data_IF_511966452956
#
_entry.id   IF_511966452956
#
_cell.length_a   1.000
_cell.length_b   1.000
_cell.length_c   1.000
_cell.angle_alpha   90.00
_cell.angle_beta   90.00
_cell.angle_gamma   90.00
#
_symmetry.space_group_name_H-M   'P 1'
#
loop_
_entity.id
_entity.type
_entity.pdbx_description
1 polymer ?
#
# COMPACT_ATOMS: atom_id res chain seq x y z
N UNK A 1 -48.33 54.77 28.69
CA UNK A 1 -49.11 55.12 30.02
C UNK A 1 -47.74 54.53 30.89
N UNK A 2 -46.64 55.81 31.18
CA UNK A 2 -47.03 56.92 31.59
C UNK A 2 -48.00 57.15 32.90
N UNK A 3 -47.04 56.72 34.37
CA UNK A 3 -47.61 57.91 35.52
C UNK A 3 -49.10 57.95 35.84
N UNK A 4 -49.33 57.85 37.17
CA UNK A 4 -49.23 59.17 38.29
C UNK A 4 -49.95 57.98 39.81
N UNK A 5 -48.77 57.88 40.79
CA UNK A 5 -49.20 58.95 41.79
C UNK A 5 -50.68 58.63 43.01
N UNK A 6 -49.93 58.07 44.16
CA UNK A 6 -49.76 59.11 45.09
C UNK A 6 -49.63 58.64 46.65
N UNK A 7 -48.85 59.26 47.13
CA UNK A 7 -48.49 59.50 48.38
C UNK A 7 -49.31 58.16 49.73
N UNK A 8 -48.93 58.17 50.67
CA UNK A 8 -48.76 59.19 52.14
C UNK A 8 -47.64 58.59 53.04
N UNK A 9 -46.80 59.72 53.46
CA UNK A 9 -45.56 59.34 54.25
C UNK A 9 -46.42 59.00 56.39
N UNK A 10 -45.47 58.18 56.80
CA UNK A 10 -45.20 58.46 58.07
C UNK A 10 -44.25 57.82 58.61
N UNK A 11 -43.49 58.01 60.32
CA UNK A 11 -42.29 57.82 60.60
C UNK A 11 -41.11 57.72 60.31
N UNK A 12 -39.83 58.00 60.87
CA UNK A 12 -38.84 57.62 60.87
C UNK A 12 -38.52 57.31 62.09
N UNK A 13 -37.91 56.28 62.07
CA UNK A 13 -36.56 55.81 63.92
C UNK A 13 -35.57 56.51 63.35
N UNK A 14 -35.05 57.13 64.48
CA UNK A 14 -33.66 57.85 65.02
C UNK A 14 -32.69 56.55 64.63
N UNK A 15 -31.14 56.95 63.90
CA UNK A 15 -30.59 55.78 63.54
C UNK A 15 -29.69 55.60 64.96
N UNK A 16 -29.35 54.15 64.82
CA UNK A 16 -28.56 54.38 66.52
C UNK A 16 -27.11 54.34 65.72
N UNK A 17 -26.40 54.23 67.52
CA UNK A 17 -24.90 55.03 67.11
C UNK A 17 -24.19 53.75 66.63
N UNK A 18 -23.49 54.41 65.90
CA UNK A 18 -22.16 53.66 64.89
C UNK A 18 -21.33 53.08 65.52
N UNK A 19 -21.02 51.76 66.23
CA UNK A 19 -20.05 51.49 66.38
C UNK A 19 -18.57 51.55 65.91
N UNK A 20 -17.82 52.12 66.45
CA UNK A 20 -16.49 52.50 66.58
C UNK A 20 -15.41 51.41 65.96
N UNK A 21 -14.76 51.83 64.65
CA UNK A 21 -13.94 50.74 64.03
C UNK A 21 -12.84 50.19 64.54
N UNK A 22 -12.84 49.30 65.04
CA UNK A 22 -11.77 48.53 65.20
C UNK A 22 -10.72 48.17 64.52
N UNK A 23 -9.20 48.20 64.60
CA UNK A 23 -8.49 48.84 63.32
C UNK A 23 -8.08 47.17 62.50
N UNK A 24 -8.21 47.48 61.39
CA UNK A 24 -7.86 46.30 60.58
C UNK A 24 -6.55 45.60 61.41
N UNK A 25 -6.24 44.43 61.15
CA UNK A 25 -4.58 43.85 61.42
C UNK A 25 -4.03 43.78 60.20
N UNK A 26 -2.77 44.69 60.32
CA UNK A 26 -1.87 44.86 59.30
C UNK A 26 -1.62 43.14 58.50
N UNK A 27 -1.56 43.32 57.55
CA UNK A 27 -1.67 41.96 57.10
C UNK A 27 0.37 41.74 57.17
N UNK A 28 0.27 40.47 57.72
CA UNK A 28 1.98 40.32 58.00
C UNK A 28 2.42 39.68 56.65
N UNK A 29 3.43 39.84 56.37
CA UNK A 29 3.77 39.24 54.97
C UNK A 29 3.50 38.38 54.28
N UNK A 30 2.92 37.67 53.39
CA UNK A 30 3.02 36.49 52.77
C UNK A 30 4.84 36.32 52.72
N UNK A 31 4.63 34.49 53.31
CA UNK A 31 6.03 34.40 53.23
C UNK A 31 6.47 34.65 51.55
N UNK A 32 7.34 34.73 50.92
CA UNK A 32 7.92 34.47 49.95
C UNK A 32 7.95 32.76 49.30
N UNK A 33 7.51 33.02 48.65
CA UNK A 33 7.52 31.22 48.35
C UNK A 33 8.45 31.15 48.39
N UNK A 34 8.93 29.64 49.20
CA UNK A 34 10.21 28.91 49.15
C UNK A 34 10.37 28.47 47.74
N UNK A 35 11.82 28.79 47.20
CA UNK A 35 12.13 28.40 46.17
C UNK A 35 11.91 26.82 45.88
N UNK A 36 11.60 26.76 45.25
CA UNK A 36 10.93 25.38 44.85
C UNK A 36 12.17 24.33 44.29
N UNK A 37 12.86 23.62 45.21
CA UNK A 37 14.24 23.32 44.54
C UNK A 37 14.18 22.32 43.01
N UNK A 38 15.38 23.46 42.45
CA UNK A 38 15.29 23.23 41.19
C UNK A 38 15.90 21.79 41.16
N UNK A 39 15.27 20.74 40.36
CA UNK A 39 15.40 19.70 39.69
C UNK A 39 16.85 19.31 39.83
N UNK A 40 17.61 18.33 41.22
CA UNK A 40 19.00 18.57 40.77
C UNK A 40 19.13 17.58 39.60
N UNK A 41 19.99 17.93 38.94
CA UNK A 41 20.61 17.49 37.43
C UNK A 41 21.19 16.60 37.72
N UNK A 42 20.56 15.48 37.90
CA UNK A 42 21.81 13.88 37.87
C UNK A 42 22.93 14.18 36.87
N UNK A 43 24.24 14.37 37.02
CA UNK A 43 25.37 14.81 36.50
C UNK A 43 25.85 13.99 35.74
N UNK A 44 25.82 12.91 36.59
CA UNK A 44 26.26 11.50 36.56
C UNK A 44 24.94 10.85 35.21
N UNK A 45 24.03 10.71 35.19
CA UNK A 45 23.24 10.30 34.71
C UNK A 45 23.39 11.26 32.65
N UNK A 46 23.92 12.27 32.98
CA UNK A 46 23.25 13.19 31.90
C UNK A 46 25.33 12.68 31.28
N UNK A 47 25.88 12.84 31.91
CA UNK A 47 27.34 12.13 31.06
C UNK A 47 27.23 11.00 30.74
N UNK A 48 26.70 10.13 31.80
CA UNK A 48 26.55 8.83 30.97
C UNK A 48 25.63 8.71 29.41
N UNK A 49 24.77 9.49 29.83
CA UNK A 49 23.89 9.47 28.24
C UNK A 49 24.31 9.98 27.13
N UNK A 50 25.43 11.48 27.42
CA UNK A 50 26.13 11.68 26.40
C UNK A 50 27.05 10.27 26.41
N UNK A 51 28.11 9.76 26.45
CA UNK A 51 28.97 8.71 26.67
C UNK A 51 28.05 7.45 25.73
N UNK A 52 26.72 7.50 25.97
CA UNK A 52 25.89 6.42 24.65
C UNK A 52 26.14 7.30 23.79
N UNK A 53 26.11 8.71 23.62
CA UNK A 53 25.32 9.19 22.32
C UNK A 53 26.55 9.09 21.75
N UNK A 54 27.83 9.64 21.98
CA UNK A 54 29.38 9.23 21.41
C UNK A 54 29.78 8.16 21.14
N UNK A 55 29.34 6.93 21.84
CA UNK A 55 29.33 5.61 21.56
C UNK A 55 28.52 5.02 20.08
N UNK A 56 27.77 5.69 20.11
CA UNK A 56 26.84 5.35 18.48
C UNK A 56 27.05 6.44 17.87
N UNK A 57 27.90 7.37 17.53
CA UNK A 57 28.17 7.94 16.63
C UNK A 57 29.84 7.64 16.27
N UNK A 58 30.30 6.50 17.13
CA UNK A 58 31.62 6.09 16.80
C UNK A 58 31.78 4.77 16.33
N UNK A 59 30.20 4.24 16.17
CA UNK A 59 30.18 3.01 15.61
C UNK A 59 30.45 1.80 16.96
N UNK A 60 30.71 2.07 17.38
CA UNK A 60 31.18 1.89 18.81
C UNK A 60 29.49 0.88 19.91
N UNK A 61 28.83 0.14 18.97
CA UNK A 61 27.57 -0.26 19.72
C UNK A 61 27.85 -1.22 20.54
N UNK A 62 28.95 -1.58 21.15
CA UNK A 62 29.56 -2.55 22.56
C UNK A 62 29.72 -1.22 23.56
N UNK A 63 30.34 -0.29 23.60
CA UNK A 63 30.88 0.78 24.65
C UNK A 63 28.95 1.51 24.80
N UNK A 64 28.79 1.37 23.69
CA UNK A 64 27.09 1.99 23.42
C UNK A 64 25.84 1.56 24.65
N UNK A 65 26.20 0.07 24.44
CA UNK A 65 25.56 -1.34 25.32
C UNK A 65 25.97 -0.94 26.31
N UNK A 66 26.64 -0.67 27.03
CA UNK A 66 28.01 -0.75 28.31
C UNK A 66 27.09 0.60 28.83
N UNK A 67 27.30 1.86 28.31
CA UNK A 67 26.94 2.92 29.28
C UNK A 67 25.31 3.27 28.99
N UNK A 68 24.43 2.58 28.25
CA UNK A 68 23.27 2.55 28.45
C UNK A 68 22.77 1.58 29.61
N UNK A 69 23.33 0.37 30.01
CA UNK A 69 22.98 -0.28 30.55
C UNK A 69 23.13 0.37 31.83
N UNK A 70 24.76 1.04 32.08
CA UNK A 70 24.70 2.05 33.45
C UNK A 70 24.02 2.97 33.83
N UNK A 71 23.69 3.71 32.60
CA UNK A 71 22.41 5.01 33.00
C UNK A 71 21.33 4.37 33.19
N UNK A 72 21.04 3.09 32.73
CA UNK A 72 19.71 2.57 33.30
C UNK A 72 19.24 1.93 34.30
N UNK A 73 21.33 1.66 34.93
CA UNK A 73 20.64 1.23 36.56
C UNK A 73 21.09 2.31 37.38
N UNK A 74 21.57 3.58 37.09
CA UNK A 74 21.31 4.97 37.80
C UNK A 74 20.33 5.60 38.04
N UNK A 75 19.93 5.57 36.85
CA UNK A 75 18.96 6.89 36.49
C UNK A 75 17.56 6.22 35.76
N UNK A 76 16.88 5.10 36.23
CA UNK A 76 15.90 4.01 35.24
C UNK A 76 14.69 5.03 34.49
N UNK A 77 14.55 6.32 35.19
CA UNK A 77 13.81 7.12 34.62
C UNK A 77 14.56 8.17 33.72
N UNK A 78 15.92 8.32 33.19
CA UNK A 78 16.24 9.64 32.36
C UNK A 78 15.42 10.16 31.45
N UNK A 79 15.42 10.74 30.81
CA UNK A 79 14.27 11.10 30.16
C UNK A 79 14.78 11.09 28.26
N UNK A 80 16.51 10.88 28.34
CA UNK A 80 16.93 10.34 27.41
C UNK A 80 17.13 8.77 27.08
N UNK A 81 16.89 7.89 27.92
CA UNK A 81 16.67 6.85 27.56
C UNK A 81 15.81 6.18 26.68
N UNK A 82 14.29 6.30 26.18
CA UNK A 82 14.05 6.26 25.31
C UNK A 82 14.36 6.45 24.33
N UNK A 83 14.93 7.41 23.94
CA UNK A 83 15.81 8.09 22.36
C UNK A 83 16.73 7.77 22.14
N UNK A 84 17.81 7.18 23.29
CA UNK A 84 19.21 6.04 23.06
C UNK A 84 19.01 5.04 22.44
N UNK A 85 17.48 4.28 23.42
CA UNK A 85 17.29 2.56 23.16
C UNK A 85 16.53 2.92 21.70
N UNK A 86 16.05 3.67 21.05
CA UNK A 86 15.35 4.01 19.74
C UNK A 86 16.60 3.95 18.53
N UNK A 87 17.50 4.78 18.90
CA UNK A 87 18.63 5.06 18.23
C UNK A 87 19.48 4.06 18.06
N UNK A 88 20.03 2.96 19.38
CA UNK A 88 20.22 1.58 18.85
C UNK A 88 19.96 0.86 18.38
N UNK A 89 18.65 0.48 18.68
CA UNK A 89 17.49 -0.29 18.27
C UNK A 89 17.35 -0.02 16.66
N UNK A 90 18.02 1.27 15.94
CA UNK A 90 17.47 1.22 13.96
C UNK A 90 19.36 0.71 13.98
N UNK A 91 20.15 0.85 14.20
CA UNK A 91 21.46 0.77 13.92
C UNK A 91 21.77 -1.21 13.98
N UNK A 92 20.94 -1.35 14.51
CA UNK A 92 21.25 -3.12 14.56
C UNK A 92 21.26 -3.85 12.90
N UNK A 93 22.07 -4.01 12.65
CA UNK A 93 22.50 -5.10 11.64
C UNK A 93 21.11 -6.16 11.22
N UNK A 94 20.95 -6.60 11.89
CA UNK A 94 19.68 -7.29 11.85
C UNK A 94 18.81 -6.95 12.56
N UNK A 95 17.76 -5.92 11.50
CA UNK A 95 16.26 -5.75 12.09
C UNK A 95 15.75 -6.31 13.57
N UNK A 96 15.87 -7.64 13.19
CA UNK A 96 14.79 -8.06 14.05
C UNK A 96 15.61 -8.71 15.53
N UNK A 97 16.75 -8.34 15.82
CA UNK A 97 17.06 -8.25 16.69
C UNK A 97 16.95 -7.43 17.57
N UNK A 98 16.63 -6.22 16.81
CA UNK A 98 15.90 -4.83 17.38
C UNK A 98 14.28 -4.54 17.87
N UNK A 99 13.85 -5.77 18.03
CA UNK A 99 12.37 -6.00 18.95
C UNK A 99 12.28 -6.13 20.07
N UNK A 100 13.35 -6.66 20.61
CA UNK A 100 13.61 -6.69 22.65
C UNK A 100 13.36 -4.94 22.59
N UNK A 101 14.61 -4.01 22.10
CA UNK A 101 14.98 -2.54 22.23
C UNK A 101 13.64 -1.56 22.35
N UNK A 102 12.86 -1.84 21.20
CA UNK A 102 11.83 -1.32 20.80
C UNK A 102 10.88 -1.18 21.85
N UNK A 103 10.42 -2.61 22.28
CA UNK A 103 9.71 -3.33 23.12
C UNK A 103 9.87 -2.88 24.32
N UNK A 104 10.95 -2.53 24.92
CA UNK A 104 11.42 -1.81 26.61
C UNK A 104 11.09 -0.71 26.60
N UNK A 105 11.26 0.36 25.29
CA UNK A 105 10.95 1.50 24.26
C UNK A 105 9.41 1.66 25.11
N UNK A 106 8.53 1.21 24.32
CA UNK A 106 6.91 0.96 24.63
C UNK A 106 6.38 0.42 26.01
N UNK A 107 7.28 -0.58 26.90
CA UNK A 107 6.78 -1.32 28.17
C UNK A 107 6.88 -0.09 28.83
N UNK A 108 8.32 0.54 29.00
CA UNK A 108 9.19 0.89 30.16
C UNK A 108 8.73 2.44 30.31
N UNK A 109 8.65 2.96 28.85
CA UNK A 109 8.44 4.32 28.50
C UNK A 109 7.29 4.83 27.61
N UNK A 110 5.94 4.47 27.60
CA UNK A 110 4.94 4.72 27.28
C UNK A 110 4.47 5.89 26.93
N UNK A 111 5.06 6.92 27.51
CA UNK A 111 4.21 8.56 27.73
C UNK A 111 5.85 9.51 26.67
N UNK A 112 6.79 8.54 26.32
CA UNK A 112 8.18 9.40 25.70
C UNK A 112 7.22 10.08 24.40
N UNK A 113 8.23 10.16 23.86
CA UNK A 113 8.39 10.96 22.36
C UNK A 113 8.96 9.99 21.21
N UNK A 114 9.69 8.50 21.98
CA UNK A 114 10.27 7.49 21.29
C UNK A 114 9.45 6.29 21.01
N UNK A 115 8.24 6.28 21.64
CA UNK A 115 6.99 5.11 22.16
C UNK A 115 5.78 4.98 20.78
N UNK A 116 5.46 5.80 20.10
CA UNK A 116 5.01 5.70 18.65
C UNK A 116 5.99 5.28 17.72
N UNK A 117 7.18 6.01 17.78
CA UNK A 117 8.02 5.33 17.03
C UNK A 117 8.52 3.88 16.89
N UNK A 118 8.52 3.67 17.99
CA UNK A 118 8.86 1.83 18.51
C UNK A 118 7.93 1.12 18.21
N UNK A 119 6.57 1.47 18.57
CA UNK A 119 5.63 0.85 18.49
C UNK A 119 5.48 0.69 16.36
N UNK A 120 5.87 1.28 16.06
CA UNK A 120 5.77 1.85 14.22
C UNK A 120 6.90 0.92 14.02
N UNK A 121 8.06 0.74 14.53
CA UNK A 121 8.72 0.09 13.55
C UNK A 121 8.46 -1.55 13.88
N UNK A 122 7.61 -2.11 15.13
CA UNK A 122 7.59 -3.49 15.62
C UNK A 122 6.26 -3.68 14.99
N UNK A 123 5.24 -3.08 14.92
CA UNK A 123 4.56 -3.05 13.47
C UNK A 123 4.83 -3.28 12.64
N UNK A 124 6.14 -2.21 11.64
CA UNK A 124 6.61 -3.05 10.01
C UNK A 124 6.88 -4.72 10.41
N UNK A 125 8.20 -4.77 11.52
CA UNK A 125 9.01 -5.94 11.83
C UNK A 125 8.04 -6.94 11.38
N UNK A 126 6.81 -6.71 12.32
CA UNK A 126 5.90 -8.12 12.49
C UNK A 126 5.18 -8.13 10.24
N UNK A 127 5.48 -6.79 9.82
CA UNK A 127 4.56 -6.80 8.81
C UNK A 127 5.87 -8.20 7.57
N UNK A 128 6.73 -7.40 8.15
CA UNK A 128 8.14 -8.08 7.20
C UNK A 128 8.06 -9.58 7.47
N UNK A 129 7.74 -10.03 8.69
CA UNK A 129 7.38 -11.44 9.25
C UNK A 129 6.33 -12.38 8.18
N UNK A 130 5.07 -11.53 7.67
CA UNK A 130 4.02 -11.97 7.52
C UNK A 130 2.67 -12.14 8.31
N UNK A 131 3.92 -11.57 10.00
CA UNK A 131 2.45 -12.08 10.73
C UNK A 131 1.61 -10.42 10.67
N UNK A 132 0.50 -10.15 10.11
CA UNK A 132 0.01 -9.20 9.75
C UNK A 132 -1.33 -9.64 11.14
N UNK A 133 -1.60 -10.11 11.76
CA UNK A 133 -2.28 -10.01 13.32
C UNK A 133 -1.32 -9.17 14.47
N UNK A 134 -0.12 -9.45 14.50
CA UNK A 134 0.54 -8.54 15.33
C UNK A 134 0.81 -7.52 14.47
N UNK A 135 1.18 -7.16 13.51
CA UNK A 135 1.07 -5.88 12.88
C UNK A 135 -0.33 -5.09 12.73
N UNK A 136 -1.24 -5.46 12.73
CA UNK A 136 -2.76 -4.77 13.11
C UNK A 136 -2.53 -4.42 14.19
N UNK A 137 -2.14 -5.41 15.63
CA UNK A 137 -1.99 -4.96 16.69
C UNK A 137 -1.28 -3.96 17.44
N UNK A 138 -0.15 -4.28 16.92
CA UNK A 138 0.60 -2.90 16.92
C UNK A 138 0.65 -1.23 16.22
N UNK A 139 0.22 -1.29 15.12
CA UNK A 139 -0.14 -0.28 14.34
C UNK A 139 -1.17 0.26 14.92
N UNK A 140 -2.12 -0.44 15.39
CA UNK A 140 -3.12 0.02 15.99
C UNK A 140 -2.98 1.01 17.55
N UNK A 141 -2.41 0.59 18.20
CA UNK A 141 -1.57 1.15 19.66
C UNK A 141 -1.14 2.99 18.80
N UNK A 142 -0.62 2.83 17.83
CA UNK A 142 0.49 3.82 17.70
C UNK A 142 -1.25 4.88 17.47
N UNK A 143 -2.23 4.49 16.31
CA UNK A 143 -2.57 5.73 16.07
C UNK A 143 -4.19 6.19 17.09
N UNK A 144 -4.13 4.72 18.46
CA UNK A 144 -5.20 4.94 18.86
C UNK A 144 -4.61 5.74 20.72
N UNK A 145 -3.32 5.46 21.11
CA UNK A 145 -2.70 5.95 22.30
C UNK A 145 -1.98 7.05 21.73
N UNK A 146 -1.50 7.32 20.08
CA UNK A 146 -1.07 8.22 20.33
C UNK A 146 -1.46 9.47 18.58
N UNK A 147 -2.48 9.68 18.87
CA UNK A 147 -3.49 9.81 17.51
C UNK A 147 -2.47 11.31 16.90
N UNK A 148 -2.27 12.63 17.91
CA UNK A 148 -1.37 13.31 17.39
C UNK A 148 0.03 13.34 16.57
N UNK A 149 0.90 12.14 17.32
CA UNK A 149 2.15 11.51 16.82
C UNK A 149 2.18 11.40 15.32
N UNK A 150 3.19 11.75 14.24
CA UNK A 150 3.45 11.86 12.69
C UNK A 150 3.32 10.21 12.72
N UNK A 151 3.85 9.69 13.50
CA UNK A 151 3.65 7.84 13.24
C UNK A 151 2.24 7.71 13.08
N UNK A 152 1.06 8.39 13.61
CA UNK A 152 -0.22 7.83 13.52
C UNK A 152 -0.82 7.48 12.28
N UNK A 153 -0.32 7.56 11.22
CA UNK A 153 -0.94 8.26 10.37
C UNK A 153 -0.40 6.74 9.30
N UNK A 154 1.37 7.01 9.50
CA UNK A 154 1.95 5.91 8.80
C UNK A 154 1.59 4.67 9.51
N UNK A 155 1.09 4.29 10.74
CA UNK A 155 0.61 2.64 11.64
C UNK A 155 -0.61 2.46 10.74
N UNK A 156 -1.76 3.65 10.76
CA UNK A 156 -2.88 3.52 10.31
C UNK A 156 -2.75 2.84 8.55
N UNK A 157 -1.76 3.72 8.06
CA UNK A 157 -1.33 3.40 6.36
C UNK A 157 -1.26 1.65 6.34
N UNK A 158 -0.22 1.32 7.26
CA UNK A 158 0.57 -0.21 7.56
C UNK A 158 -0.83 -0.95 7.61
N UNK A 159 -1.49 -0.46 8.97
CA UNK A 159 -2.89 -1.47 9.48
C UNK A 159 -3.57 -2.23 8.69
N UNK A 160 -3.87 -1.13 7.53
CA UNK A 160 -5.14 -0.87 6.21
C UNK A 160 -4.00 -2.00 5.27
N UNK A 161 -2.81 -2.30 5.02
CA UNK A 161 -2.04 -3.06 4.25
C UNK A 161 -2.32 -4.47 4.83
N UNK A 162 -2.06 -4.76 6.07
CA UNK A 162 -2.35 -5.85 6.77
C UNK A 162 -3.38 -5.94 6.58
N UNK A 163 -4.39 -4.99 6.59
CA UNK A 163 -6.03 -5.63 6.67
C UNK A 163 -6.50 -6.36 5.31
N UNK A 164 -5.78 -5.92 4.03
CA UNK A 164 -5.79 -6.00 2.98
C UNK A 164 -5.37 -7.13 3.04
N UNK A 165 -4.03 -7.60 3.32
CA UNK A 165 -3.25 -8.58 2.93
C UNK A 165 -4.14 -9.87 3.47
N UNK A 166 -4.69 -9.70 4.45
CA UNK A 166 -5.72 -10.45 5.43
C UNK A 166 -6.73 -11.21 4.31
N UNK A 167 -7.30 -9.98 3.48
CA UNK A 167 -8.51 -10.12 2.92
C UNK A 167 -9.47 -9.57 3.07
N UNK A 168 -9.32 -8.92 4.77
CA UNK A 168 -10.36 -7.69 5.63
C UNK A 168 -10.31 -6.97 4.45
N UNK A 169 -11.03 -6.79 3.74
CA UNK A 169 -11.45 -5.79 2.62
C UNK A 169 -12.11 -4.54 2.99
N UNK A 170 -13.07 -4.41 3.92
CA UNK A 170 -13.50 -3.56 4.49
C UNK A 170 -12.68 -2.79 5.73
N UNK A 171 -12.04 -3.82 6.63
CA UNK A 171 -11.16 -3.09 7.31
C UNK A 171 -9.85 -2.09 6.79
N UNK A 172 -9.39 -2.76 5.75
CA UNK A 172 -8.56 -2.03 4.83
C UNK A 172 -9.00 -0.86 4.20
N UNK A 173 -10.72 -1.20 3.34
CA UNK A 173 -10.86 0.66 3.05
C UNK A 173 -10.97 1.68 4.17
N UNK A 174 -11.83 0.94 5.12
CA UNK A 174 -11.97 1.95 5.92
C UNK A 174 -10.73 2.77 6.54
N UNK A 175 -9.21 2.22 6.65
CA UNK A 175 -8.30 2.56 7.18
C UNK A 175 -7.73 3.42 6.43
N UNK A 176 -7.76 2.89 4.88
CA UNK A 176 -7.41 3.89 4.12
C UNK A 176 -8.28 4.96 3.77
N UNK A 177 -9.52 5.09 3.59
CA UNK A 177 -10.26 5.85 3.11
C UNK A 177 -10.52 7.41 5.10
N UNK A 178 -10.46 6.90 6.07
CA UNK A 178 -9.77 8.26 6.76
C UNK A 178 -8.32 8.49 6.83
N UNK A 179 -7.42 8.03 6.29
CA UNK A 179 -6.26 8.81 5.26
C UNK A 179 -6.38 9.68 4.46
N UNK A 180 -7.06 9.26 3.39
CA UNK A 180 -7.31 10.16 2.26
C UNK A 180 -7.99 11.59 2.66
N UNK A 181 -9.06 11.06 4.00
CA UNK A 181 -9.78 13.02 4.39
C UNK A 181 -8.99 13.47 5.34
N UNK A 182 -8.40 12.79 6.26
CA UNK A 182 -8.19 13.07 7.65
C UNK A 182 -6.30 13.47 7.58
N UNK A 183 -5.45 12.51 6.85
CA UNK A 183 -3.79 12.98 6.41
C UNK A 183 -3.72 14.53 5.78
N UNK A 184 -2.90 15.42 6.74
CA UNK A 184 -1.93 15.99 5.92
C UNK A 184 -0.85 15.83 5.10
N UNK A 185 -0.26 14.60 5.26
CA UNK A 185 0.73 13.88 5.03
C UNK A 185 0.14 13.57 2.89
N UNK A 186 0.87 14.35 2.10
CA UNK A 186 0.53 13.94 0.47
C UNK A 186 0.85 12.67 0.22
N UNK A 187 2.17 12.39 0.83
CA UNK A 187 2.39 10.93 0.75
C UNK A 187 1.64 9.69 1.12
N UNK A 188 1.32 9.82 2.61
CA UNK A 188 0.12 8.94 3.29
C UNK A 188 -1.59 9.20 2.50
N UNK A 189 -1.72 10.33 1.68
CA UNK A 189 -2.58 10.16 1.42
C UNK A 189 -2.63 9.63 -0.16
N UNK A 190 -1.92 9.75 -0.67
CA UNK A 190 -1.24 9.18 -2.12
C UNK A 190 -1.25 7.55 -1.72
N UNK A 191 -0.22 7.05 -1.05
CA UNK A 191 -0.23 6.02 -0.77
C UNK A 191 -1.42 5.20 -0.29
N UNK A 192 -2.53 5.34 0.60
CA UNK A 192 -3.87 5.21 0.88
C UNK A 192 -4.76 5.46 -0.14
N UNK A 193 -4.36 6.33 -0.96
CA UNK A 193 -5.41 6.02 -2.40
C UNK A 193 -5.19 4.57 -3.66
N UNK A 194 -3.80 4.26 -3.14
CA UNK A 194 -3.15 3.42 -3.79
C UNK A 194 -3.87 2.15 -3.23
N UNK A 195 -3.75 2.34 -1.61
CA UNK A 195 -4.16 0.92 -0.79
C UNK A 195 -5.62 0.93 -1.15
N UNK A 196 -6.93 1.87 -1.65
CA UNK A 196 -8.02 1.77 -1.60
C UNK A 196 -8.27 1.50 -3.00
N UNK A 197 -7.06 1.51 -4.32
CA UNK A 197 -7.63 1.14 -5.54
C UNK A 197 -7.17 -0.59 -5.55
N UNK A 198 -6.26 -0.69 -4.96
CA UNK A 198 -6.07 -2.01 -5.08
C UNK A 198 -7.47 -2.99 -3.71
N UNK A 199 -7.63 -2.08 -2.99
CA UNK A 199 -8.96 -2.95 -2.16
C UNK A 199 -10.41 -3.20 -3.19
N UNK A 200 -10.48 -2.32 -3.90
CA UNK A 200 -11.43 -2.12 -4.76
C UNK A 200 -11.73 -3.48 -6.19
N UNK A 201 -10.06 -3.32 -6.19
CA UNK A 201 -9.64 -4.37 -7.49
C UNK A 201 -10.32 -5.75 -7.23
N UNK A 202 -9.84 -5.72 -5.58
CA UNK A 202 -9.61 -7.25 -4.91
C UNK A 202 -11.35 -7.37 -4.54
N UNK A 203 -11.69 -6.40 -4.82
CA UNK A 203 -13.50 -6.74 -4.38
C UNK A 203 -14.15 -6.36 -5.74
N UNK A 204 -13.61 -6.98 -7.15
CA UNK A 204 -13.83 -7.28 -7.93
C UNK A 204 -14.98 -6.05 -8.92
N UNK A 205 -14.61 -4.83 -8.28
CA UNK A 205 -14.71 -3.58 -8.86
C UNK A 205 -13.57 -3.23 -9.45
N UNK A 206 -13.08 -3.45 -10.75
CA UNK A 206 -12.28 -2.64 -11.68
C UNK A 206 -12.19 -1.13 -11.95
N UNK A 207 -13.37 -1.26 -12.49
CA UNK A 207 -13.57 0.60 -12.67
C UNK A 207 -13.58 1.21 -11.87
N UNK A 208 -14.08 0.77 -10.38
CA UNK A 208 -14.15 2.17 -9.66
C UNK A 208 -12.69 2.32 -8.97
N UNK A 209 -11.80 0.75 -9.16
CA UNK A 209 -9.97 0.92 -8.99
C UNK A 209 -9.38 1.59 -10.24
N UNK A 210 -9.76 1.60 -11.69
CA UNK A 210 -9.06 2.86 -12.44
C UNK A 210 -9.45 3.76 -11.76
N UNK A 211 -10.43 4.91 -11.47
CA UNK A 211 -10.81 5.79 -10.84
C UNK A 211 -9.61 6.16 -9.92
N UNK A 212 -9.85 5.24 -8.61
CA UNK A 212 -8.71 5.82 -7.73
C UNK A 212 -7.41 6.02 -8.34
N UNK A 213 -7.07 4.55 -9.31
CA UNK A 213 -5.68 5.01 -9.20
C UNK A 213 -5.42 6.26 -10.70
N UNK A 214 -6.65 7.07 -11.22
CA UNK A 214 -6.20 7.86 -11.92
C UNK A 214 -5.68 9.33 -11.30
N UNK A 215 -6.98 9.05 -10.12
CA UNK A 215 -7.10 10.58 -9.20
C UNK A 215 -5.57 10.25 -8.53
N UNK A 216 -5.14 9.43 -8.30
CA UNK A 216 -3.57 8.97 -7.65
C UNK A 216 -2.22 10.23 -9.31
N UNK A 217 -2.75 9.98 -10.67
CA UNK A 217 -1.28 9.70 -11.37
C UNK A 217 -1.83 11.65 -11.84
N UNK A 218 -3.15 11.97 -11.33
CA UNK A 218 -3.73 13.68 -11.78
C UNK A 218 -2.60 14.48 -10.25
N UNK A 219 -2.95 13.81 -9.01
CA UNK A 219 -2.01 14.38 -8.17
C UNK A 219 -0.23 14.19 -8.45
N UNK A 220 0.26 14.20 -9.93
CA UNK A 220 1.76 13.85 -10.29
C UNK A 220 3.05 13.23 -9.80
N UNK A 221 2.27 12.17 -9.17
CA UNK A 221 3.36 10.99 -8.46
C UNK A 221 4.83 10.85 -9.19
N UNK A 222 5.66 10.78 -8.74
CA UNK A 222 7.10 10.38 -8.86
C UNK A 222 7.39 9.05 -8.57
N UNK A 223 8.56 8.54 -9.13
CA UNK A 223 9.55 7.31 -8.90
C UNK A 223 8.20 6.47 -9.27
N UNK A 224 8.41 5.30 -8.26
CA UNK A 224 8.41 4.17 -8.07
C UNK A 224 6.32 3.89 -8.48
N UNK A 225 5.81 4.84 -7.74
CA UNK A 225 4.70 5.06 -7.86
C UNK A 225 4.12 5.08 -8.90
N UNK A 226 4.45 5.95 -9.91
CA UNK A 226 4.14 6.51 -11.20
C UNK A 226 4.31 5.15 -11.97
N UNK A 227 5.12 4.75 -12.10
CA UNK A 227 5.28 3.53 -12.71
C UNK A 227 4.36 2.33 -12.70
N UNK A 228 4.37 1.94 -11.09
CA UNK A 228 3.16 0.68 -10.61
C UNK A 228 2.08 1.07 -11.09
N UNK A 229 1.41 2.60 -10.59
CA UNK A 229 0.08 3.05 -10.86
C UNK A 229 0.04 3.00 -12.33
N UNK A 230 0.73 3.36 -13.20
CA UNK A 230 0.42 3.25 -14.67
C UNK A 230 0.13 2.40 -15.34
N UNK A 231 1.22 1.18 -14.66
CA UNK A 231 1.32 -0.49 -15.32
C UNK A 231 -0.43 -0.95 -14.44
N UNK A 232 -0.55 -1.01 -13.53
CA UNK A 232 -2.05 -1.23 -12.91
C UNK A 232 -3.09 -1.01 -13.72
N UNK A 233 -3.16 0.20 -14.24
CA UNK A 233 -4.13 1.07 -14.94
C UNK A 233 -4.15 -0.06 -16.26
N UNK A 234 -3.41 -0.05 -16.92
CA UNK A 234 -2.77 -0.98 -18.17
C UNK A 234 -3.81 -2.52 -18.01
N UNK A 235 -3.05 -2.76 -16.80
CA UNK A 235 -3.91 -3.96 -16.15
C UNK A 235 -5.33 -4.34 -16.31
N UNK A 236 -5.67 -3.04 -15.66
CA UNK A 236 -7.30 -3.17 -15.22
C UNK A 236 -8.10 -2.61 -16.78
N UNK A 237 -7.46 -1.93 -17.54
CA UNK A 237 -8.56 -1.74 -18.87
C UNK A 237 -8.30 -2.75 -19.82
N UNK A 238 -7.36 -3.73 -19.63
CA UNK A 238 -6.97 -4.89 -20.12
C UNK A 238 -8.31 -5.76 -20.01
N UNK A 239 -8.29 -6.13 -18.87
CA UNK A 239 -9.13 -7.00 -18.03
C UNK A 239 -10.98 -6.12 -18.19
N UNK A 240 -11.08 -5.09 -18.37
CA UNK A 240 -12.10 -4.49 -18.89
C UNK A 240 -12.26 -4.43 -20.41
N UNK A 241 -11.33 -4.81 -21.14
CA UNK A 241 -11.68 -4.96 -22.81
C UNK A 241 -11.27 -3.25 -23.58
N UNK A 242 -11.32 -2.72 -22.76
CA UNK A 242 -10.75 -0.99 -23.51
C UNK A 242 -9.36 -1.30 -23.62
N UNK A 243 -8.76 -2.08 -24.81
CA UNK A 243 -7.23 -2.25 -25.35
C UNK A 243 -6.95 -1.76 -25.90
N UNK A 244 -7.32 -0.50 -26.17
CA UNK A 244 -7.05 1.20 -26.30
C UNK A 244 -6.03 1.75 -25.82
N UNK A 245 -6.79 2.33 -24.23
CA UNK A 245 -6.46 2.55 -23.41
C UNK A 245 -5.17 1.78 -22.33
N UNK A 246 -5.41 0.12 -22.42
CA UNK A 246 -4.56 -0.72 -21.98
C UNK A 246 -2.77 -0.21 -22.83
N UNK A 247 -3.10 -0.47 -24.37
CA UNK A 247 -2.09 -0.18 -24.93
C UNK A 247 -1.51 0.99 -24.42
N UNK A 248 -1.79 2.46 -24.45
CA UNK A 248 -1.53 3.79 -24.22
C UNK A 248 -1.12 3.55 -22.77
N UNK A 249 -1.66 3.08 -21.61
CA UNK A 249 -0.75 3.06 -19.99
C UNK A 249 0.49 1.81 -20.61
N UNK A 250 0.70 0.82 -20.96
CA UNK A 250 1.80 -0.32 -21.05
C UNK A 250 2.78 0.23 -22.05
N UNK A 251 2.58 1.29 -23.00
CA UNK A 251 3.50 1.74 -23.82
C UNK A 251 4.51 2.66 -22.98
N UNK A 252 3.56 3.96 -22.10
CA UNK A 252 3.63 5.06 -21.14
C UNK A 252 4.96 3.97 -20.68
N UNK A 253 4.69 3.41 -19.46
CA UNK A 253 5.59 2.55 -18.67
C UNK A 253 6.87 1.81 -19.27
N UNK A 254 6.04 1.19 -20.66
CA UNK A 254 7.87 0.76 -21.59
C UNK A 254 8.50 1.72 -22.14
N UNK A 255 8.33 3.22 -22.96
CA UNK A 255 8.75 4.15 -23.56
C UNK A 255 9.80 4.89 -22.55
N UNK A 256 8.37 5.55 -21.27
CA UNK A 256 8.92 6.68 -20.93
C UNK A 256 9.28 6.50 -19.32
N UNK A 257 9.14 4.88 -18.75
CA UNK A 257 9.87 4.57 -17.90
C UNK A 257 10.55 3.19 -17.60
N UNK A 258 11.49 3.37 -18.63
CA UNK A 258 12.46 2.51 -19.13
C UNK A 258 13.11 1.50 -18.02
N UNK A 259 13.48 2.21 -17.14
CA UNK A 259 14.18 1.97 -15.66
C UNK A 259 13.33 1.44 -14.70
N UNK A 260 11.79 1.73 -15.13
CA UNK A 260 11.06 1.20 -14.00
C UNK A 260 11.07 -0.61 -13.59
N UNK A 261 10.75 -0.80 -12.40
CA UNK A 261 10.50 -2.55 -12.36
C UNK A 261 9.55 -3.16 -13.34
N UNK A 262 8.10 -1.91 -13.86
CA UNK A 262 7.68 -2.88 -14.94
C UNK A 262 7.84 -2.77 -16.05
N UNK A 263 8.88 -1.85 -16.63
CA UNK A 263 9.19 -1.86 -18.03
C UNK A 263 8.86 -2.80 -18.80
N UNK A 264 9.40 -4.28 -18.51
CA UNK A 264 9.93 -5.00 -19.43
C UNK A 264 8.70 -5.63 -19.31
N UNK A 265 7.55 -5.90 -18.40
CA UNK A 265 6.55 -6.79 -18.33
C UNK A 265 5.13 -5.47 -18.71
N UNK A 266 5.46 -4.29 -19.17
CA UNK A 266 4.62 -3.34 -19.73
C UNK A 266 4.88 -3.42 -21.20
N UNK A 267 6.04 -4.16 -21.63
CA UNK A 267 6.87 -4.07 -23.09
C UNK A 267 6.24 -5.32 -23.86
N UNK A 268 6.17 -6.22 -22.92
CA UNK A 268 5.72 -7.49 -23.22
C UNK A 268 4.07 -7.90 -23.83
N UNK A 269 3.34 -6.71 -22.46
CA UNK A 269 1.89 -6.63 -22.27
C UNK A 269 1.28 -6.07 -23.88
N UNK A 270 2.27 -4.38 -24.00
CA UNK A 270 2.08 -4.03 -25.26
C UNK A 270 2.40 -4.51 -26.70
N UNK A 271 3.34 -5.81 -26.72
CA UNK A 271 3.75 -6.38 -27.85
C UNK A 271 2.61 -7.62 -28.20
N UNK A 272 2.02 -8.47 -26.95
CA UNK A 272 1.20 -9.45 -27.36
C UNK A 272 -0.51 -8.49 -27.95
N UNK A 273 -0.37 -7.16 -27.01
CA UNK A 273 -1.65 -6.66 -27.31
C UNK A 273 -1.59 -5.80 -28.91
N UNK A 274 -0.18 -5.76 -29.35
CA UNK A 274 -0.42 -5.02 -30.82
C UNK A 274 -0.20 -6.04 -31.91
N UNK A 275 0.85 -7.05 -31.59
CA UNK A 275 0.27 -8.27 -32.35
C UNK A 275 -1.05 -8.90 -32.75
N UNK A 276 -2.04 -8.53 -31.69
CA UNK A 276 -3.15 -9.06 -31.98
C UNK A 276 -4.58 -8.07 -32.99
N UNK A 277 -3.95 -6.59 -32.51
CA UNK A 277 -4.34 -5.65 -33.36
C UNK A 277 -4.22 -5.99 -34.67
N UNK A 278 -2.75 -5.91 -35.07
CA UNK A 278 -2.51 -6.16 -36.59
C UNK A 278 -3.09 -7.54 -37.14
N UNK A 279 -2.78 -8.60 -36.37
CA UNK A 279 -3.76 -9.60 -36.81
C UNK A 279 -5.38 -9.36 -37.05
N UNK A 280 -5.85 -8.74 -36.09
CA UNK A 280 -7.57 -8.44 -36.62
C UNK A 280 -7.38 -7.40 -37.81
N UNK A 281 -6.82 -6.63 -37.83
CA UNK A 281 -6.60 -5.70 -39.09
C UNK A 281 -6.37 -6.16 -40.41
N UNK A 282 -5.59 -7.44 -40.38
CA UNK A 282 -4.98 -7.86 -41.54
C UNK A 282 -5.91 -8.96 -41.77
N UNK A 283 -7.51 -8.89 -41.13
CA UNK A 283 -8.40 -9.81 -41.05
C UNK A 283 -8.01 -11.33 -40.94
N UNK A 284 -7.08 -11.44 -40.11
CA UNK A 284 -7.21 -12.40 -38.73
C UNK A 284 -7.71 -12.42 -37.70
N UNK A 285 -8.37 -13.72 -37.52
CA UNK A 285 -9.26 -14.34 -36.21
C UNK A 285 -8.33 -14.26 -35.06
N UNK A 286 -8.67 -13.83 -33.95
CA UNK A 286 -7.95 -13.48 -32.64
C UNK A 286 -7.82 -14.96 -32.35
N UNK A 287 -6.51 -15.17 -32.28
CA UNK A 287 -5.62 -16.39 -32.24
C UNK A 287 -5.52 -16.79 -30.75
N UNK A 288 -6.40 -16.96 -29.68
CA UNK A 288 -6.64 -17.09 -28.20
C UNK A 288 -5.70 -18.62 -28.16
N UNK A 289 -4.21 -18.15 -27.53
CA UNK A 289 -3.69 -19.61 -27.23
C UNK A 289 -3.49 -19.73 -25.42
N UNK A 290 -3.91 -20.90 -24.79
CA UNK A 290 -4.09 -20.98 -23.66
C UNK A 290 -5.38 -22.18 -23.76
N UNK A 291 -5.69 -22.38 -22.12
CA UNK A 291 -6.83 -23.71 -21.93
C UNK A 291 -8.36 -23.53 -22.38
N UNK A 292 -8.99 -21.71 -22.76
CA UNK A 292 -10.00 -21.50 -23.15
C UNK A 292 -10.34 -21.87 -24.73
N UNK A 293 -9.63 -22.65 -25.54
CA UNK A 293 -9.13 -22.57 -26.60
C UNK A 293 -10.43 -23.86 -26.75
N UNK A 294 -11.52 -23.63 -27.40
CA UNK A 294 -12.69 -24.39 -27.70
C UNK A 294 -12.65 -25.34 -29.73
N UNK A 295 -12.23 -24.54 -30.14
CA UNK A 295 -12.10 -24.46 -31.35
C UNK A 295 -10.69 -24.21 -31.89
N UNK A 296 -10.37 -25.57 -32.97
CA UNK A 296 -9.22 -25.46 -34.19
C UNK A 296 -9.56 -25.42 -35.66
N UNK A 297 -8.90 -25.17 -36.30
CA UNK A 297 -9.04 -25.53 -38.24
C UNK A 297 -7.76 -26.48 -38.26
N UNK A 298 -8.35 -27.75 -38.91
CA UNK A 298 -7.85 -28.87 -39.07
C UNK A 298 -7.60 -28.68 -40.67
N UNK A 299 -6.37 -28.88 -41.36
CA UNK A 299 -6.53 -28.61 -42.55
C UNK A 299 -6.30 -29.90 -43.40
N UNK A 300 -6.10 -31.03 -42.23
CA UNK A 300 -6.37 -32.27 -42.79
C UNK A 300 -5.75 -33.61 -42.18
N UNK A 301 -5.94 -34.80 -42.14
CA UNK A 301 -5.04 -36.01 -41.66
C UNK A 301 -4.41 -36.34 -42.62
N UNK A 302 -2.69 -36.93 -42.26
CA UNK A 302 -1.55 -36.94 -43.03
C UNK A 302 -1.26 -37.94 -43.21
N UNK A 303 -0.96 -39.33 -43.55
CA UNK A 303 0.92 -39.93 -43.34
C UNK A 303 1.57 -39.27 -42.44
N UNK A 304 2.59 -39.27 -41.06
CA UNK A 304 3.00 -38.34 -40.40
C UNK A 304 4.30 -37.56 -40.99
N UNK A 305 4.88 -38.35 -42.22
CA UNK A 305 5.83 -37.39 -43.03
C UNK A 305 5.30 -36.31 -43.82
N UNK A 306 4.06 -36.73 -44.60
CA UNK A 306 3.50 -35.98 -45.44
C UNK A 306 2.60 -34.57 -44.45
N UNK A 307 2.66 -34.85 -43.33
CA UNK A 307 2.11 -33.88 -41.97
C UNK A 307 2.81 -32.58 -42.09
N UNK A 308 4.14 -33.34 -41.68
CA UNK A 308 5.50 -32.36 -41.30
C UNK A 308 5.82 -31.88 -42.78
N UNK A 309 5.07 -32.00 -43.98
CA UNK A 309 5.80 -31.43 -45.00
C UNK A 309 4.50 -30.36 -45.33
N UNK A 310 3.25 -31.08 -45.47
CA UNK A 310 1.92 -30.13 -45.10
C UNK A 310 2.00 -28.93 -44.04
N UNK A 311 2.20 -28.91 -43.22
CA UNK A 311 2.83 -27.78 -42.23
C UNK A 311 3.23 -26.82 -42.21
N UNK A 312 4.62 -27.05 -43.31
CA UNK A 312 5.84 -26.47 -43.92
C UNK A 312 5.17 -24.82 -44.50
N UNK A 313 4.42 -25.07 -45.20
CA UNK A 313 3.96 -23.31 -46.22
C UNK A 313 3.40 -22.73 -45.00
N UNK A 314 2.60 -23.43 -43.96
CA UNK A 314 1.74 -22.71 -43.37
C UNK A 314 2.79 -21.97 -42.23
N UNK A 315 3.50 -22.58 -41.37
CA UNK A 315 4.77 -22.18 -40.58
C UNK A 315 5.74 -21.45 -41.13
N UNK A 316 6.28 -20.94 -42.32
CA UNK A 316 6.66 -20.43 -43.25
C UNK A 316 5.96 -18.89 -43.47
N UNK A 317 4.54 -19.23 -43.31
CA UNK A 317 3.38 -18.13 -43.35
C UNK A 317 3.28 -17.36 -42.22
N UNK A 318 3.64 -17.83 -41.22
CA UNK A 318 4.10 -17.59 -39.78
C UNK A 318 2.79 -18.36 -38.86
N UNK A 319 1.97 -19.15 -39.14
CA UNK A 319 1.00 -19.54 -38.67
C UNK A 319 1.72 -20.67 -37.44
N UNK A 320 1.13 -21.10 -36.55
CA UNK A 320 1.22 -22.17 -35.25
C UNK A 320 0.82 -23.34 -35.67
N UNK A 321 1.35 -24.35 -36.04
CA UNK A 321 1.18 -25.75 -36.40
C UNK A 321 1.53 -26.29 -35.69
N UNK A 322 0.27 -27.19 -34.94
CA UNK A 322 0.47 -28.47 -34.38
C UNK A 322 0.30 -29.44 -35.09
N UNK A 323 1.03 -30.69 -35.03
CA UNK A 323 0.69 -31.80 -35.33
C UNK A 323 0.04 -32.84 -34.46
N UNK A 324 -0.75 -33.45 -34.60
CA UNK A 324 -1.71 -34.58 -33.66
C UNK A 324 -1.93 -36.08 -33.92
N UNK A 325 -0.73 -36.78 -33.59
CA UNK A 325 -0.42 -38.09 -34.01
C UNK A 325 -1.96 -38.55 -33.78
N UNK A 326 -2.75 -39.63 -34.36
CA UNK A 326 -3.54 -40.76 -34.49
C UNK A 326 -2.95 -42.01 -34.26
N UNK A 327 -4.13 -42.69 -33.41
CA UNK A 327 -4.17 -43.99 -33.40
C UNK A 327 -3.90 -45.12 -34.18
N UNK A 328 -4.54 -44.52 -35.69
CA UNK A 328 -4.63 -45.24 -36.71
C UNK A 328 -3.13 -45.04 -38.00
N UNK A 329 -1.95 -44.39 -37.21
CA UNK A 329 -0.62 -43.76 -37.81
C UNK A 329 -0.90 -42.54 -38.62
N UNK A 330 -2.19 -41.59 -38.86
CA UNK A 330 -2.15 -40.76 -39.40
C UNK A 330 -1.65 -39.36 -38.33
N UNK A 331 -1.70 -38.67 -38.91
CA UNK A 331 -1.17 -36.98 -38.00
C UNK A 331 -2.31 -35.87 -38.81
N UNK A 332 -2.84 -35.54 -37.76
CA UNK A 332 -3.52 -34.48 -38.23
C UNK A 332 -2.92 -33.01 -37.74
N UNK A 333 -3.02 -32.05 -39.46
CA UNK A 333 -2.45 -30.62 -39.16
C UNK A 333 -3.12 -29.85 -38.59
N UNK A 334 -3.05 -29.39 -37.45
CA UNK A 334 -4.18 -28.26 -36.47
C UNK A 334 -3.22 -26.74 -36.81
N UNK A 335 -4.08 -25.97 -36.86
CA UNK A 335 -3.65 -24.89 -37.32
C UNK A 335 -4.55 -23.72 -35.83
N UNK A 336 -3.90 -23.15 -35.57
CA UNK A 336 -4.49 -22.19 -33.92
C UNK A 336 -5.48 -22.84 -33.22
N UNK A 337 -5.94 -22.08 -31.89
CA UNK A 337 -7.01 -22.29 -30.68
C UNK A 337 -7.75 -21.03 -31.00
N UNK A 338 -8.95 -20.95 -30.95
CA UNK A 338 -10.01 -20.01 -30.68
C UNK A 338 -11.09 -20.58 -29.59
N UNK A 339 -11.67 -19.32 -29.49
CA UNK A 339 -12.94 -19.77 -27.87
C UNK A 339 -14.35 -20.03 -28.78
N UNK A 340 -14.03 -19.54 -30.19
CA UNK A 340 -15.83 -19.58 -30.36
C UNK A 340 -15.35 -19.99 -31.96
N UNK A 341 -16.93 -20.87 -32.05
CA UNK A 341 -16.76 -21.30 -33.59
C UNK A 341 -16.98 -20.37 -34.60
N UNK A 342 -17.49 -19.12 -34.66
CA UNK A 342 -17.66 -17.80 -35.50
C UNK A 342 -15.79 -17.99 -36.03
N UNK A 343 -15.37 -17.49 -34.79
CA UNK A 343 -14.18 -17.29 -35.04
C UNK A 343 -13.27 -18.26 -35.76
N UNK A 344 -13.15 -19.72 -34.86
CA UNK A 344 -12.55 -20.61 -36.28
C UNK A 344 -13.09 -20.49 -37.69
N UNK A 345 -14.29 -20.57 -37.74
CA UNK A 345 -15.21 -20.60 -39.43
C UNK A 345 -14.73 -19.50 -40.32
N UNK A 346 -14.80 -18.35 -39.69
CA UNK A 346 -13.71 -16.95 -40.41
C UNK A 346 -12.20 -17.31 -40.85
N UNK A 347 -11.64 -17.91 -39.47
CA UNK A 347 -10.07 -18.33 -39.81
C UNK A 347 -10.06 -19.24 -40.87
N UNK A 348 -11.04 -20.73 -40.78
CA UNK A 348 -11.17 -21.53 -41.75
C UNK A 348 -11.28 -20.36 -43.40
N UNK A 349 -12.16 -19.87 -43.49
CA UNK A 349 -12.48 -19.50 -44.56
C UNK A 349 -11.43 -18.26 -45.44
N UNK A 350 -10.57 -17.48 -44.07
CA UNK A 350 -9.41 -16.90 -45.04
C UNK A 350 -8.28 -17.91 -45.23
N UNK A 351 -7.74 -19.12 -44.34
CA UNK A 351 -6.86 -19.92 -44.68
C UNK A 351 -6.93 -20.54 -46.57
N UNK A 352 -8.50 -20.61 -46.27
CA UNK A 352 -8.99 -21.30 -47.93
C UNK A 352 -8.65 -20.50 -48.77
N UNK A 353 -9.52 -19.36 -48.71
CA UNK A 353 -8.50 -18.28 -49.58
C UNK A 353 -7.25 -17.98 -49.63
N UNK A 354 -6.47 -17.73 -48.67
CA UNK A 354 -4.95 -17.96 -48.96
C UNK A 354 -4.19 -18.82 -49.48
N UNK A 355 -4.42 -20.04 -49.10
CA UNK A 355 -3.85 -21.62 -49.31
C UNK A 355 -4.60 -22.24 -50.31
N UNK A 356 -5.55 -21.79 -51.39
CA UNK A 356 -6.55 -22.53 -51.94
C UNK A 356 -6.80 -23.98 -51.77
N UNK A 357 -6.80 -24.22 -50.28
CA UNK A 357 -7.05 -25.89 -49.58
C UNK A 357 -8.33 -25.57 -48.51
N UNK A 358 -9.54 -26.63 -49.01
CA UNK A 358 -9.90 -26.72 -48.00
C UNK A 358 -9.73 -27.08 -46.42
N UNK A 359 -10.72 -26.37 -45.68
CA UNK A 359 -9.71 -26.95 -43.99
C UNK A 359 -10.94 -27.17 -43.10
N UNK A 360 -10.76 -27.31 -42.15
CA UNK A 360 -12.28 -28.39 -41.71
C UNK A 360 -12.49 -27.50 -40.09
N UNK A 361 -13.33 -26.74 -39.80
CA UNK A 361 -13.46 -26.22 -37.93
C UNK A 361 -14.03 -28.02 -36.92
N UNK A 362 -13.06 -27.71 -36.35
CA UNK A 362 -13.15 -28.62 -35.22
C UNK A 362 -13.04 -28.24 -33.85
N UNK A 363 -14.14 -29.05 -32.70
CA UNK A 363 -13.95 -28.72 -31.52
C UNK A 363 -12.73 -29.68 -30.92
N UNK A 364 -12.38 -29.29 -29.84
CA UNK A 364 -10.99 -29.72 -29.28
C UNK A 364 -11.68 -30.35 -27.98
N UNK A 365 -11.46 -31.69 -28.02
CA UNK A 365 -11.92 -32.50 -26.99
C UNK A 365 -11.23 -32.40 -25.94
N UNK A 366 -11.96 -32.18 -24.76
CA UNK A 366 -11.86 -31.95 -23.24
C UNK A 366 -11.89 -30.96 -22.55
N UNK A 367 -12.77 -30.09 -23.24
CA UNK A 367 -12.99 -28.71 -22.60
C UNK A 367 -14.85 -28.56 -22.65
N UNK A 368 -15.21 -29.18 -21.18
CA UNK A 368 -16.42 -29.54 -20.98
C UNK A 368 -16.82 -27.85 -20.23
#
# INVERSE_FOLDING_TARGET
>A
DEAKAEQVAADAPTPAPTPEATPEPTPEPTPEPTPQPEPETDETADMLAEAVRQALADGDDARAEQSLAELVKHSPQHPAIPDLKLEQARRATNPMSAMPRYRSVVEDYPDSTAAPQALLELARLYFVQGNLTSTVSEARRVYERYPDAPQAAWARLLAGQAYAAMGRLTDASDAFAILVTTSADNDVVRRARVGLAEVRYQSKDPQGAAELYREVLEGEPEGIDLARVTYRLGQIHEELGDRAKAIRYYRTVAEKMADSFYAASAAERLNDLSRRREAIAAGMPDVTHGPDAAYTVRVGTFASDEARQMAGPYRDAGFQVRLVDGNDGRTQVLIGGFATDIQARFFAEELEKKFGRQVEVIRIEGTE
#
